data_IF_728520334291
#
_entry.id   IF_728520334291
#
_cell.length_a   1.000
_cell.length_b   1.000
_cell.length_c   1.000
_cell.angle_alpha   90.00
_cell.angle_beta   90.00
_cell.angle_gamma   90.00
#
_symmetry.space_group_name_H-M   'P 1'
#
loop_
_entity.id
_entity.type
_entity.pdbx_description
1 polymer ?
2 non-polymer ?
3 water ?
#
# COMPACT_ATOMS: atom_id res chain seq x y z
N UNK A 1 -7.13 17.50 -14.75
CA UNK A 1 -7.91 18.77 -14.64
C UNK A 1 -8.64 18.86 -13.31
N UNK A 2 -9.78 19.55 -13.31
CA UNK A 2 -10.54 19.82 -12.11
C UNK A 2 -10.88 18.56 -11.32
N UNK A 3 -11.34 17.52 -12.01
CA UNK A 3 -11.74 16.28 -11.34
C UNK A 3 -10.54 15.64 -10.66
N UNK A 4 -9.44 15.51 -11.38
CA UNK A 4 -8.26 14.85 -10.82
C UNK A 4 -7.76 15.62 -9.59
N UNK A 5 -7.75 16.94 -9.70
CA UNK A 5 -7.31 17.80 -8.61
C UNK A 5 -8.22 17.66 -7.40
N UNK A 6 -9.53 17.68 -7.62
CA UNK A 6 -10.48 17.55 -6.52
C UNK A 6 -10.43 16.20 -5.83
N UNK A 7 -10.19 15.13 -6.61
CA UNK A 7 -9.99 13.83 -6.02
C UNK A 7 -8.73 13.76 -5.16
N UNK A 8 -7.71 14.53 -5.51
CA UNK A 8 -6.51 14.61 -4.67
C UNK A 8 -6.84 15.36 -3.37
N UNK A 9 -7.68 16.38 -3.47
CA UNK A 9 -8.06 17.13 -2.25
C UNK A 9 -8.94 16.27 -1.32
N UNK A 10 -9.85 15.49 -1.93
CA UNK A 10 -10.88 14.73 -1.20
C UNK A 10 -10.32 13.45 -0.64
N UNK A 11 -9.37 12.85 -1.36
CA UNK A 11 -8.91 11.51 -1.05
C UNK A 11 -9.66 10.47 -1.85
N UNK A 12 -8.98 9.37 -2.15
CA UNK A 12 -9.54 8.29 -2.94
C UNK A 12 -9.12 6.97 -2.34
N UNK A 13 -10.09 6.07 -2.15
CA UNK A 13 -9.79 4.70 -1.76
C UNK A 13 -9.65 3.90 -3.05
N UNK A 14 -8.56 3.15 -3.14
CA UNK A 14 -8.22 2.40 -4.33
C UNK A 14 -7.86 0.98 -3.95
N UNK A 15 -8.43 0.01 -4.65
CA UNK A 15 -8.06 -1.39 -4.44
C UNK A 15 -6.99 -1.78 -5.47
N UNK A 16 -5.82 -2.21 -4.97
CA UNK A 16 -4.73 -2.61 -5.81
C UNK A 16 -4.69 -4.13 -5.79
N UNK A 17 -4.72 -4.77 -6.97
CA UNK A 17 -4.70 -6.21 -7.09
C UNK A 17 -3.25 -6.72 -7.04
N UNK A 18 -2.73 -6.92 -5.84
CA UNK A 18 -1.36 -7.43 -5.71
C UNK A 18 -1.23 -8.84 -6.17
N UNK A 19 -0.08 -9.16 -6.73
CA UNK A 19 0.32 -10.54 -6.96
C UNK A 19 1.72 -10.69 -6.38
N UNK A 20 1.91 -11.68 -5.53
CA UNK A 20 3.24 -11.84 -4.95
C UNK A 20 4.26 -12.37 -5.94
N UNK A 21 5.24 -11.53 -6.25
CA UNK A 21 6.35 -11.90 -7.10
C UNK A 21 7.37 -12.72 -6.34
N UNK A 22 8.42 -13.15 -7.06
CA UNK A 22 9.46 -13.99 -6.46
C UNK A 22 10.23 -13.32 -5.33
N UNK A 23 10.28 -11.99 -5.32
CA UNK A 23 10.99 -11.23 -4.27
C UNK A 23 10.01 -10.34 -3.48
N UNK A 24 8.72 -10.69 -3.51
CA UNK A 24 7.68 -9.93 -2.82
C UNK A 24 6.75 -9.19 -3.75
N UNK A 25 6.01 -8.27 -3.14
CA UNK A 25 4.98 -7.53 -3.87
C UNK A 25 5.50 -6.28 -4.62
N UNK A 26 6.80 -6.03 -4.58
CA UNK A 26 7.35 -4.95 -5.41
C UNK A 26 7.34 -3.53 -4.85
N UNK A 27 7.24 -3.40 -3.53
CA UNK A 27 7.24 -2.08 -2.91
C UNK A 27 7.82 -2.11 -1.51
N UNK A 28 8.04 -0.93 -0.94
CA UNK A 28 8.51 -0.83 0.46
C UNK A 28 7.59 0.13 1.21
N UNK A 29 7.39 -0.14 2.48
CA UNK A 29 6.53 0.66 3.33
C UNK A 29 7.28 1.32 4.45
N UNK A 30 6.84 2.54 4.78
CA UNK A 30 7.41 3.31 5.86
C UNK A 30 6.37 3.39 6.97
N UNK A 31 6.85 3.17 8.17
CA UNK A 31 6.08 3.36 9.37
C UNK A 31 5.94 4.87 9.65
N UNK A 32 4.90 5.48 9.11
CA UNK A 32 4.74 6.92 9.09
C UNK A 32 3.69 7.37 10.11
N UNK A 33 3.71 8.67 10.47
CA UNK A 33 2.71 9.24 11.40
C UNK A 33 1.25 8.91 11.03
N UNK A 34 1.01 8.76 9.73
CA UNK A 34 -0.33 8.57 9.19
C UNK A 34 -0.59 7.14 8.68
N UNK A 35 0.25 6.18 9.07
CA UNK A 35 -0.03 4.77 8.79
C UNK A 35 1.05 4.14 7.96
N UNK A 36 0.80 2.95 7.42
CA UNK A 36 1.84 2.29 6.61
C UNK A 36 1.75 2.86 5.23
N UNK A 37 2.76 3.65 4.92
CA UNK A 37 2.83 4.46 3.72
C UNK A 37 3.78 3.82 2.73
N UNK A 38 3.38 3.79 1.47
CA UNK A 38 4.26 3.32 0.39
C UNK A 38 5.38 4.33 0.19
N UNK A 39 6.59 3.91 0.49
CA UNK A 39 7.80 4.73 0.37
C UNK A 39 8.45 4.66 -1.01
N UNK A 40 8.43 3.47 -1.61
CA UNK A 40 9.16 3.19 -2.85
C UNK A 40 8.35 2.14 -3.62
N UNK A 41 8.24 2.31 -4.94
CA UNK A 41 7.77 1.21 -5.79
C UNK A 41 9.06 0.63 -6.38
N UNK A 42 9.28 -0.65 -6.12
CA UNK A 42 10.47 -1.37 -6.56
C UNK A 42 10.23 -2.20 -7.83
N UNK A 43 9.02 -2.73 -8.00
CA UNK A 43 8.71 -3.56 -9.15
C UNK A 43 7.21 -3.50 -9.35
N UNK A 44 6.79 -2.55 -10.17
CA UNK A 44 5.40 -2.21 -10.31
C UNK A 44 4.56 -3.34 -10.92
N UNK A 45 5.19 -4.26 -11.61
CA UNK A 45 4.43 -5.37 -12.20
C UNK A 45 3.64 -6.20 -11.16
N UNK A 46 4.10 -6.25 -9.90
CA UNK A 46 3.44 -7.04 -8.88
C UNK A 46 2.40 -6.24 -8.06
N UNK A 47 2.38 -4.92 -8.29
CA UNK A 47 1.54 -3.99 -7.52
C UNK A 47 0.99 -2.89 -8.41
N UNK A 48 0.37 -3.31 -9.49
CA UNK A 48 -0.06 -2.40 -10.54
C UNK A 48 -1.04 -1.37 -10.01
N UNK A 49 -0.71 -0.10 -10.22
CA UNK A 49 -1.53 0.99 -9.79
C UNK A 49 -1.11 1.61 -8.47
N UNK A 50 -0.26 0.93 -7.72
CA UNK A 50 0.17 1.41 -6.41
C UNK A 50 1.17 2.55 -6.60
N UNK A 51 1.05 3.58 -5.78
CA UNK A 51 1.87 4.78 -5.88
C UNK A 51 2.50 5.16 -4.55
N UNK A 52 3.67 5.77 -4.63
CA UNK A 52 4.34 6.34 -3.48
C UNK A 52 3.36 7.28 -2.77
N UNK A 53 3.32 7.17 -1.45
CA UNK A 53 2.46 8.01 -0.63
C UNK A 53 1.12 7.36 -0.32
N UNK A 54 0.77 6.29 -1.04
CA UNK A 54 -0.45 5.54 -0.70
C UNK A 54 -0.36 4.96 0.72
N UNK A 55 -1.48 4.98 1.44
CA UNK A 55 -1.54 4.47 2.83
C UNK A 55 -2.39 3.23 2.88
N UNK A 56 -1.83 2.15 3.40
CA UNK A 56 -2.52 0.88 3.48
C UNK A 56 -3.66 0.93 4.53
N UNK A 57 -4.88 0.61 4.09
CA UNK A 57 -6.05 0.54 4.98
C UNK A 57 -6.55 -0.88 5.21
N UNK A 58 -6.59 -1.70 4.16
CA UNK A 58 -6.97 -3.11 4.30
C UNK A 58 -6.02 -3.99 3.52
N UNK A 59 -5.87 -5.21 4.01
CA UNK A 59 -5.19 -6.28 3.29
C UNK A 59 -6.21 -7.40 3.25
N UNK A 60 -6.52 -7.87 2.05
CA UNK A 60 -7.49 -8.97 1.86
C UNK A 60 -8.81 -8.70 2.61
N UNK A 61 -9.28 -7.46 2.51
CA UNK A 61 -10.53 -6.96 3.06
C UNK A 61 -10.55 -6.86 4.59
N UNK A 62 -9.41 -7.05 5.23
CA UNK A 62 -9.28 -6.92 6.67
C UNK A 62 -8.66 -5.57 6.99
N UNK A 63 -9.34 -4.82 7.85
CA UNK A 63 -8.78 -3.54 8.27
C UNK A 63 -7.51 -3.75 9.08
N UNK A 64 -6.44 -3.08 8.66
CA UNK A 64 -5.13 -3.25 9.33
C UNK A 64 -4.61 -1.97 10.01
N UNK A 65 -5.50 -1.01 10.23
CA UNK A 65 -5.10 0.26 10.83
C UNK A 65 -4.65 0.14 12.30
N UNK A 66 -5.02 -0.94 12.99
CA UNK A 66 -4.52 -1.17 14.35
C UNK A 66 -3.29 -2.05 14.45
N UNK A 67 -2.80 -2.53 13.31
CA UNK A 67 -1.59 -3.33 13.30
C UNK A 67 -0.38 -2.42 13.25
N UNK A 68 0.73 -2.92 13.81
CA UNK A 68 2.02 -2.24 13.76
C UNK A 68 2.69 -2.46 12.40
N UNK A 69 3.75 -1.68 12.15
CA UNK A 69 4.63 -1.86 10.98
C UNK A 69 5.06 -3.29 10.88
N UNK A 70 5.60 -3.84 11.97
CA UNK A 70 6.13 -5.20 11.93
C UNK A 70 5.03 -6.21 11.63
N UNK A 71 3.82 -5.98 12.13
CA UNK A 71 2.69 -6.89 11.89
C UNK A 71 2.23 -6.85 10.45
N UNK A 72 2.19 -5.66 9.87
CA UNK A 72 1.81 -5.50 8.47
C UNK A 72 2.86 -6.18 7.58
N UNK A 73 4.14 -5.95 7.88
CA UNK A 73 5.23 -6.64 7.17
C UNK A 73 5.05 -8.17 7.26
N UNK A 74 4.79 -8.63 8.47
CA UNK A 74 4.62 -10.05 8.71
C UNK A 74 3.47 -10.68 7.90
N UNK A 75 2.32 -10.00 7.88
CA UNK A 75 1.19 -10.50 7.11
C UNK A 75 1.48 -10.53 5.60
N UNK A 76 2.10 -9.48 5.08
CA UNK A 76 2.42 -9.45 3.66
C UNK A 76 3.45 -10.53 3.30
N UNK A 77 4.44 -10.73 4.18
CA UNK A 77 5.48 -11.72 3.97
C UNK A 77 4.93 -13.15 3.96
N UNK A 78 3.85 -13.34 4.70
CA UNK A 78 3.27 -14.66 4.89
C UNK A 78 2.67 -15.25 3.60
N UNK A 79 2.18 -14.40 2.71
CA UNK A 79 1.56 -14.90 1.50
C UNK A 79 2.59 -15.60 0.61
N UNK A 80 2.20 -16.71 0.00
CA UNK A 80 3.13 -17.45 -0.87
C UNK A 80 3.28 -16.76 -2.22
N UNK A 81 4.38 -17.06 -2.88
CA UNK A 81 4.62 -16.55 -4.23
C UNK A 81 3.46 -16.90 -5.14
N UNK A 82 3.04 -15.93 -5.94
CA UNK A 82 1.89 -16.07 -6.81
C UNK A 82 0.53 -15.70 -6.25
N UNK A 83 0.44 -15.49 -4.94
CA UNK A 83 -0.84 -15.19 -4.31
C UNK A 83 -1.39 -13.87 -4.78
N UNK A 84 -2.70 -13.88 -5.07
CA UNK A 84 -3.46 -12.64 -5.27
C UNK A 84 -3.95 -12.09 -3.94
N UNK A 85 -3.65 -10.81 -3.69
CA UNK A 85 -4.00 -10.12 -2.45
C UNK A 85 -4.55 -8.72 -2.74
N UNK A 86 -5.87 -8.52 -2.53
CA UNK A 86 -6.39 -7.18 -2.69
C UNK A 86 -5.85 -6.28 -1.60
N UNK A 87 -5.42 -5.10 -1.98
CA UNK A 87 -4.86 -4.13 -1.05
C UNK A 87 -5.64 -2.83 -1.17
N UNK A 88 -6.33 -2.43 -0.10
CA UNK A 88 -7.08 -1.17 -0.14
C UNK A 88 -6.20 -0.07 0.42
N UNK A 89 -5.96 0.95 -0.39
CA UNK A 89 -5.21 2.08 0.05
C UNK A 89 -6.01 3.35 -0.01
N UNK A 90 -5.54 4.32 0.77
CA UNK A 90 -6.07 5.70 0.74
C UNK A 90 -5.00 6.53 0.04
N UNK A 91 -5.42 7.26 -0.98
CA UNK A 91 -4.55 8.12 -1.75
C UNK A 91 -4.99 9.57 -1.59
N UNK A 92 -4.06 10.44 -1.23
CA UNK A 92 -4.40 11.88 -1.06
C UNK A 92 -5.33 12.17 0.10
N UNK A 93 -6.11 13.23 -0.07
CA UNK A 93 -7.11 13.64 0.90
C UNK A 93 -6.53 14.51 1.98
N UNK A 94 -7.38 14.97 2.92
CA UNK A 94 -6.86 15.79 4.00
C UNK A 94 -5.72 15.09 4.74
N UNK A 95 -4.50 15.66 4.69
CA UNK A 95 -3.31 15.07 5.31
C UNK A 95 -3.46 14.89 6.82
N UNK A 108 9.50 5.38 11.57
CA UNK A 108 10.33 5.77 10.44
C UNK A 108 10.95 4.57 9.72
N UNK A 109 10.80 3.37 10.28
CA UNK A 109 11.37 2.15 9.69
C UNK A 109 10.81 1.95 8.27
N UNK A 110 11.68 1.53 7.37
CA UNK A 110 11.29 1.31 5.95
C UNK A 110 11.62 -0.11 5.61
N UNK A 111 10.62 -0.88 5.19
CA UNK A 111 10.77 -2.28 4.96
C UNK A 111 10.23 -2.70 3.56
N UNK A 112 11.05 -3.45 2.86
CA UNK A 112 10.70 -4.08 1.58
C UNK A 112 9.67 -5.18 1.83
N UNK A 113 8.58 -5.16 1.06
CA UNK A 113 7.56 -6.21 1.11
C UNK A 113 7.22 -6.71 -0.31
X LIG B 1 -11.99 8.61 0.95
X LIG B 1 -11.55 9.25 2.16
X LIG B 1 -12.99 9.52 0.27
X LIG B 1 -13.98 9.95 1.22
#
# INVERSE_FOLDING_TARGET
GAMATLYKKAGLLVTIPLIKGPKGFGFAIADSPTGQKVKMILDSQWCQGLQKGDIIKEIYHQNVQNLTHLQVVEVLKQFPVGADVPLLILRGGPPSPTKTAKMGSGSGQITKV
EDO C1 O1 C2 O2
#
